data_IF_874965287467
#
_entry.id   IF_874965287467
#
_cell.length_a   1.000
_cell.length_b   1.000
_cell.length_c   1.000
_cell.angle_alpha   90.00
_cell.angle_beta   90.00
_cell.angle_gamma   90.00
#
_symmetry.space_group_name_H-M   'P 1'
#
loop_
_entity.id
_entity.type
_entity.pdbx_description
1 polymer ?
#
# COMPACT_ATOMS: atom_id res chain seq x y z
N UNK A 1 30.06 -30.41 18.91
CA UNK A 1 31.55 -29.93 18.36
C UNK A 1 31.24 -29.94 16.98
N UNK A 2 31.16 -28.41 16.68
CA UNK A 2 31.36 -28.26 14.99
C UNK A 2 29.95 -28.95 13.94
N UNK A 3 28.87 -28.20 13.66
CA UNK A 3 29.50 -27.20 12.74
C UNK A 3 28.96 -27.69 11.47
N UNK A 4 27.70 -26.94 10.53
CA UNK A 4 28.32 -26.06 9.43
C UNK A 4 28.80 -27.19 8.13
N UNK A 5 27.98 -27.30 7.12
CA UNK A 5 28.08 -26.67 5.84
C UNK A 5 26.69 -27.56 5.23
N UNK A 6 25.43 -26.75 5.02
CA UNK A 6 24.50 -26.69 4.11
C UNK A 6 25.15 -25.63 2.89
N UNK A 7 25.88 -26.25 1.96
CA UNK A 7 25.86 -25.45 0.45
C UNK A 7 25.47 -26.12 -0.38
N UNK A 8 25.34 -24.96 -1.65
CA UNK A 8 25.25 -25.92 -3.17
C UNK A 8 24.83 -26.50 -3.60
N UNK A 9 23.04 -26.79 -3.50
CA UNK A 9 22.13 -27.33 -5.00
C UNK A 9 21.86 -26.13 -5.54
N UNK A 10 22.19 -25.09 -5.97
CA UNK A 10 22.23 -24.26 -7.20
C UNK A 10 22.09 -24.62 -8.73
N UNK A 11 20.34 -24.59 -8.62
CA UNK A 11 20.21 -25.31 -10.11
C UNK A 11 18.61 -24.59 -10.17
N UNK A 12 19.04 -23.45 -11.00
CA UNK A 12 18.55 -23.45 -12.60
C UNK A 12 16.87 -23.22 -13.05
N UNK A 13 16.15 -22.37 -11.88
CA UNK A 13 14.74 -21.66 -12.09
C UNK A 13 14.28 -20.59 -11.93
N UNK A 14 15.29 -19.42 -12.03
CA UNK A 14 15.03 -17.77 -12.36
C UNK A 14 13.84 -17.78 -13.00
N UNK A 15 12.82 -17.94 -12.70
CA UNK A 15 11.60 -17.70 -13.28
C UNK A 15 11.41 -17.08 -14.74
N UNK A 16 11.14 -17.70 -15.68
CA UNK A 16 10.25 -17.12 -16.95
C UNK A 16 9.27 -15.90 -16.79
N UNK A 17 10.34 -14.45 -16.76
CA UNK A 17 9.75 -13.73 -17.23
C UNK A 17 9.96 -13.70 -18.88
N UNK A 18 8.62 -14.37 -19.13
CA UNK A 18 8.71 -13.62 -20.88
C UNK A 18 9.08 -12.14 -20.67
N UNK A 19 10.26 -11.78 -20.40
CA UNK A 19 10.85 -10.87 -21.30
C UNK A 19 10.64 -11.17 -22.72
N UNK A 20 9.80 -11.19 -23.34
CA UNK A 20 9.68 -11.35 -25.25
C UNK A 20 10.92 -9.70 -25.41
N UNK A 21 12.07 -10.42 -25.78
CA UNK A 21 13.39 -9.83 -25.99
C UNK A 21 12.38 -8.74 -27.45
N UNK A 22 12.38 -7.36 -27.00
CA UNK A 22 12.47 -6.13 -28.35
C UNK A 22 13.06 -5.12 -27.90
N UNK A 23 14.77 -5.37 -27.83
CA UNK A 23 15.65 -4.38 -27.86
C UNK A 23 15.48 -3.44 -29.19
N UNK A 24 14.75 -2.91 -29.45
CA UNK A 24 15.11 -1.86 -30.49
C UNK A 24 14.48 -0.41 -29.89
N UNK A 25 15.62 0.05 -29.36
CA UNK A 25 15.87 1.61 -29.48
C UNK A 25 15.70 2.20 -30.95
N UNK A 26 14.60 3.04 -30.85
CA UNK A 26 14.26 4.23 -31.65
C UNK A 26 12.54 4.24 -31.73
N UNK A 27 12.38 5.60 -30.75
CA UNK A 27 11.34 6.57 -30.86
C UNK A 27 10.68 6.98 -29.76
N UNK A 28 11.02 8.67 -30.05
CA UNK A 28 10.38 9.27 -29.10
C UNK A 28 9.25 8.88 -28.77
N UNK A 29 8.34 9.45 -28.14
CA UNK A 29 7.29 10.12 -28.04
C UNK A 29 5.86 9.11 -27.52
N UNK A 30 5.15 10.02 -26.04
CA UNK A 30 3.97 9.45 -25.54
C UNK A 30 3.65 9.15 -24.29
N UNK A 31 3.26 9.90 -23.71
CA UNK A 31 2.13 9.31 -22.13
C UNK A 31 2.09 8.10 -22.01
N UNK A 32 2.76 7.38 -21.16
CA UNK A 32 2.26 6.15 -20.81
C UNK A 32 2.50 5.90 -19.12
N UNK A 33 1.93 6.13 -18.49
CA UNK A 33 1.33 6.04 -17.23
C UNK A 33 1.95 4.33 -17.34
N UNK A 34 2.68 3.67 -16.90
CA UNK A 34 3.33 2.82 -16.58
C UNK A 34 2.05 1.85 -15.73
N UNK A 35 1.46 0.80 -16.75
CA UNK A 35 0.11 0.33 -15.68
C UNK A 35 0.86 -0.76 -14.63
N UNK A 36 1.22 -0.32 -13.94
CA UNK A 36 1.55 -1.13 -12.72
C UNK A 36 1.36 -2.96 -12.61
N UNK A 37 2.34 -3.40 -13.61
CA UNK A 37 1.99 -5.15 -13.51
C UNK A 37 1.86 -5.82 -12.59
N UNK A 38 0.84 -5.80 -11.67
CA UNK A 38 0.35 -6.55 -10.86
C UNK A 38 0.92 -7.62 -10.69
N UNK A 39 2.14 -8.36 -10.01
CA UNK A 39 2.32 -9.71 -9.98
C UNK A 39 1.40 -10.35 -9.38
N UNK A 40 0.41 -11.54 -10.41
CA UNK A 40 -0.42 -12.68 -9.67
C UNK A 40 0.27 -13.36 -9.25
N UNK A 41 1.00 -13.42 -8.50
CA UNK A 41 2.35 -14.16 -8.03
C UNK A 41 3.00 -13.95 -7.28
N UNK A 42 3.12 -14.24 -5.68
CA UNK A 42 4.35 -13.19 -4.79
C UNK A 42 5.53 -14.18 -4.32
N UNK A 43 5.64 -15.36 -4.62
CA UNK A 43 6.62 -16.68 -4.16
C UNK A 43 7.79 -16.52 -5.48
N UNK A 44 8.01 -15.57 -6.11
CA UNK A 44 9.21 -15.95 -7.00
C UNK A 44 10.75 -15.66 -6.61
N UNK A 45 11.02 -14.96 -5.56
CA UNK A 45 12.31 -14.50 -5.21
C UNK A 45 12.30 -14.07 -3.44
N UNK A 46 13.74 -14.51 -2.84
CA UNK A 46 13.57 -13.17 -1.82
C UNK A 46 13.60 -12.59 -1.68
N UNK A 47 12.50 -11.57 -0.89
CA UNK A 47 12.34 -10.07 -1.53
C UNK A 47 10.96 -9.57 -2.37
N UNK A 48 10.29 -10.91 -2.68
CA UNK A 48 8.83 -10.98 -3.20
C UNK A 48 7.53 -10.54 -2.41
N UNK A 49 7.68 -10.95 -1.40
CA UNK A 49 6.61 -10.97 -0.02
C UNK A 49 6.71 -9.67 0.42
N UNK A 50 7.86 -8.83 0.55
CA UNK A 50 8.34 -7.17 0.35
C UNK A 50 7.54 -6.57 -0.52
N UNK A 51 7.90 -6.58 -1.34
CA UNK A 51 7.52 -6.17 -3.15
C UNK A 51 5.65 -6.31 -2.73
N UNK A 52 5.42 -7.38 -2.86
CA UNK A 52 3.95 -7.16 -2.38
C UNK A 52 3.37 -6.65 -1.56
N UNK A 53 3.53 -6.51 -0.46
CA UNK A 53 3.06 -5.66 0.54
C UNK A 53 3.41 -3.95 0.18
N UNK A 54 4.54 -3.63 -0.33
CA UNK A 54 4.86 -2.38 -0.96
C UNK A 54 3.92 -2.25 -1.74
N UNK A 55 3.73 -2.48 -3.19
CA UNK A 55 2.50 -2.85 -3.97
C UNK A 55 1.06 -2.33 -3.78
N UNK A 56 0.78 -3.11 -2.59
CA UNK A 56 -0.33 -2.63 -1.90
C UNK A 56 -0.55 -1.00 -1.00
N UNK A 57 0.58 -0.73 -0.05
CA UNK A 57 0.06 0.10 0.32
C UNK A 57 1.42 1.46 -0.09
N UNK A 58 1.51 1.21 -1.53
CA UNK A 58 2.36 1.77 -2.28
C UNK A 58 1.54 3.72 -2.02
N UNK A 59 2.84 4.81 -2.14
CA UNK A 59 2.25 6.02 -2.59
C UNK A 59 1.91 6.60 -1.32
N UNK A 60 1.76 8.35 -1.22
CA UNK A 60 1.86 8.57 -0.27
C UNK A 60 0.18 8.42 1.14
N UNK A 61 -0.49 8.35 0.14
CA UNK A 61 -1.46 8.22 0.77
C UNK A 61 -2.44 6.82 1.62
N UNK A 62 -2.33 5.79 0.74
CA UNK A 62 -2.90 4.95 1.08
C UNK A 62 -2.34 4.07 2.52
N UNK A 63 -1.15 4.71 3.05
CA UNK A 63 -0.98 4.02 4.42
C UNK A 63 -1.56 5.27 5.18
N UNK A 64 -1.94 6.15 5.41
CA UNK A 64 -2.42 7.32 6.27
C UNK A 64 -3.92 7.11 6.07
N UNK A 65 -4.61 6.70 4.78
CA UNK A 65 -5.82 6.30 5.02
C UNK A 65 -6.27 5.20 5.65
N UNK A 66 -5.25 3.70 5.64
CA UNK A 66 -5.31 2.58 6.17
C UNK A 66 -5.29 2.87 8.03
N UNK A 67 -4.06 4.06 8.28
CA UNK A 67 -3.93 3.97 9.41
C UNK A 67 -5.21 4.75 10.25
N UNK A 68 -5.74 5.90 9.78
CA UNK A 68 -6.82 6.57 10.19
C UNK A 68 -8.43 5.48 10.49
N UNK A 69 -8.01 4.78 8.97
CA UNK A 69 -9.25 3.46 9.61
C UNK A 69 -8.90 2.49 10.91
N UNK A 70 -7.62 2.32 11.04
CA UNK A 70 -7.06 1.45 12.35
C UNK A 70 -7.28 2.27 13.52
N UNK A 71 -6.90 3.86 13.67
CA UNK A 71 -7.14 4.24 14.73
C UNK A 71 -8.39 4.57 15.25
N UNK A 72 -9.29 5.43 14.23
CA UNK A 72 -11.10 5.64 14.24
C UNK A 72 -11.99 4.71 14.52
N UNK A 73 -11.62 3.74 13.85
CA UNK A 73 -12.64 2.36 13.55
C UNK A 73 -11.92 1.46 14.22
N UNK A 74 -11.78 1.45 15.60
CA UNK A 74 -10.56 -0.03 16.26
C UNK A 74 -11.65 -1.15 16.08
N UNK A 75 -13.07 -1.08 16.34
CA UNK A 75 -14.09 -2.34 16.20
C UNK A 75 -14.07 -3.12 14.83
N UNK A 76 -14.34 -4.47 14.41
CA UNK A 76 -14.30 -4.86 13.59
C UNK A 76 -15.27 -4.10 12.16
N UNK A 77 -16.48 -4.02 12.85
CA UNK A 77 -17.93 -3.01 12.22
C UNK A 77 -17.67 -1.61 11.75
N UNK A 78 -16.51 -0.98 12.63
CA UNK A 78 -15.88 0.42 12.58
C UNK A 78 -15.95 0.96 11.06
N UNK A 79 -16.87 2.05 10.56
CA UNK A 79 -16.01 2.25 9.66
C UNK A 79 -16.26 4.01 9.46
N UNK A 80 -15.82 4.97 8.61
CA UNK A 80 -15.86 6.35 8.52
C UNK A 80 -16.03 7.36 7.03
N UNK A 81 -16.84 7.70 7.55
CA UNK A 81 -17.63 8.63 6.23
C UNK A 81 -16.25 9.63 5.41
N UNK A 82 -16.62 9.69 4.17
CA UNK A 82 -15.79 10.31 3.33
C UNK A 82 -15.31 11.30 3.72
N UNK A 83 -16.25 12.07 4.42
CA UNK A 83 -15.79 14.19 4.71
C UNK A 83 -15.10 13.52 6.30
N UNK A 84 -15.03 12.45 6.97
CA UNK A 84 -14.40 12.44 8.25
C UNK A 84 -12.62 12.12 7.84
N UNK A 85 -12.82 11.10 7.16
CA UNK A 85 -11.42 10.64 5.99
C UNK A 85 -10.54 12.03 6.02
N UNK A 86 -11.14 13.14 4.68
CA UNK A 86 -10.81 14.16 4.55
C UNK A 86 -10.17 15.25 5.14
N UNK A 87 -11.25 15.25 6.21
CA UNK A 87 -10.65 16.38 7.52
C UNK A 87 -9.09 15.78 7.87
N UNK A 88 -9.24 14.53 8.41
CA UNK A 88 -7.58 14.50 8.96
C UNK A 88 -6.24 14.58 8.31
N UNK A 89 -6.86 14.93 6.75
CA UNK A 89 -5.85 14.90 5.47
C UNK A 89 -5.77 15.99 4.63
N UNK A 90 -5.94 16.84 5.57
CA UNK A 90 -5.90 18.31 4.61
C UNK A 90 -5.11 18.56 3.70
N UNK A 91 -4.15 18.16 3.11
CA UNK A 91 -3.21 17.75 2.02
C UNK A 91 -3.51 17.07 0.62
N UNK A 92 -4.49 16.33 1.52
CA UNK A 92 -5.13 15.55 0.23
C UNK A 92 -6.19 15.87 -0.71
N UNK A 93 -6.23 15.79 -1.91
CA UNK A 93 -7.36 16.49 -2.69
C UNK A 93 -9.02 15.22 -2.39
N UNK A 94 -9.80 15.72 -3.19
CA UNK A 94 -11.29 15.34 -3.04
C UNK A 94 -10.94 13.97 -4.06
N UNK A 95 -10.29 14.47 -5.48
CA UNK A 95 -9.94 13.43 -6.33
C UNK A 95 -8.65 12.61 -6.03
N UNK A 96 -7.84 12.64 -5.27
CA UNK A 96 -6.43 11.54 -4.92
C UNK A 96 -7.83 10.77 -4.06
N UNK A 97 -7.91 11.18 -3.14
CA UNK A 97 -8.88 10.23 -1.96
C UNK A 97 -9.98 9.45 -2.64
N UNK A 98 -10.49 9.89 -3.36
CA UNK A 98 -11.51 8.91 -4.04
C UNK A 98 -10.29 7.95 -4.62
N UNK A 99 -9.60 8.33 -5.43
CA UNK A 99 -9.38 7.28 -6.35
C UNK A 99 -8.21 6.19 -5.64
N UNK A 100 -7.62 6.62 -4.75
CA UNK A 100 -6.57 5.90 -3.28
C UNK A 100 -7.97 5.22 -2.53
N UNK A 101 -8.89 5.32 -2.49
CA UNK A 101 -9.79 4.40 -1.65
C UNK A 101 -10.70 3.57 -2.76
N UNK A 102 -10.84 3.88 -3.90
CA UNK A 102 -11.16 2.70 -5.34
C UNK A 102 -10.12 1.75 -5.14
N UNK A 103 -8.71 2.24 -5.05
CA UNK A 103 -7.72 1.47 -5.18
C UNK A 103 -7.55 0.36 -4.22
N UNK A 104 -7.61 1.13 -2.83
CA UNK A 104 -7.54 -0.18 -1.39
C UNK A 104 -9.22 -1.30 -1.49
N UNK A 105 -9.98 -0.54 -2.16
CA UNK A 105 -11.34 -1.30 -2.54
C UNK A 105 -10.66 -2.38 -3.28
N UNK A 106 -10.52 -2.00 -4.56
CA UNK A 106 -10.16 -2.97 -5.78
C UNK A 106 -8.90 -3.95 -4.83
N UNK A 107 -8.17 -3.56 -4.04
CA UNK A 107 -6.91 -4.55 -3.15
C UNK A 107 -7.82 -5.49 -2.29
N UNK A 108 -8.92 -5.25 -1.96
CA UNK A 108 -9.33 -5.85 -1.12
C UNK A 108 -9.04 -5.61 0.34
N UNK A 109 -8.69 -4.21 0.59
CA UNK A 109 -8.51 -3.52 2.08
C UNK A 109 -9.25 -2.66 2.61
N UNK A 110 -10.12 -2.11 1.72
CA UNK A 110 -11.02 -1.06 2.36
C UNK A 110 -12.34 -1.81 1.54
N UNK A 111 -13.88 -1.57 2.44
CA UNK A 111 -14.99 -1.88 1.76
C UNK A 111 -15.73 -1.14 1.62
N UNK A 112 -16.16 -0.61 0.92
CA UNK A 112 -17.21 0.48 1.10
C UNK A 112 -19.06 0.45 1.16
N UNK A 113 -19.86 0.73 2.09
CA UNK A 113 -20.54 0.71 1.81
C UNK A 113 -21.67 1.87 1.29
N UNK A 114 -22.73 1.46 0.51
CA UNK A 114 -23.68 2.86 0.60
C UNK A 114 -24.82 3.00 1.33
N UNK A 115 -25.29 3.32 1.97
CA UNK A 115 -26.87 3.92 2.43
C UNK A 115 -27.34 4.90 1.40
N UNK A 116 -28.10 3.93 1.22
CA UNK A 116 -29.88 4.54 0.48
C UNK A 116 -31.12 5.27 1.65
N UNK A 117 -30.30 6.08 2.20
CA UNK A 117 -30.81 7.39 3.49
C UNK A 117 -30.68 8.76 2.83
N UNK A 118 -31.76 9.74 2.90
CA UNK A 118 -32.13 11.29 2.69
C UNK A 118 -31.11 12.05 3.80
N UNK A 119 -29.94 12.54 3.72
CA UNK A 119 -29.57 12.23 2.47
C UNK A 119 -28.24 11.08 2.11
N UNK A 120 -28.30 10.67 0.61
CA UNK A 120 -27.30 9.31 0.95
C UNK A 120 -26.19 9.66 1.26
N UNK A 121 -25.27 8.57 2.19
CA UNK A 121 -24.13 8.32 2.85
C UNK A 121 -23.34 7.27 2.14
N UNK A 122 -21.45 7.17 2.12
CA UNK A 122 -21.07 6.53 1.91
C UNK A 122 -19.76 6.12 3.14
N UNK A 123 -19.56 5.11 3.76
CA UNK A 123 -19.00 4.70 4.89
C UNK A 123 -17.79 3.85 3.81
N UNK A 124 -16.56 4.24 4.48
CA UNK A 124 -15.57 3.24 4.49
C UNK A 124 -15.14 2.26 5.88
N UNK A 125 -14.74 1.00 5.69
CA UNK A 125 -14.47 0.27 6.73
C UNK A 125 -13.21 -0.94 5.85
N UNK A 126 -12.14 -0.97 7.27
CA UNK A 126 -11.30 -1.99 6.78
C UNK A 126 -11.94 -3.62 6.65
N UNK A 127 -11.73 -4.21 5.73
CA UNK A 127 -12.19 -5.76 5.53
C UNK A 127 -10.72 -6.51 6.45
N UNK A 128 -11.55 -7.54 6.56
CA UNK A 128 -10.46 -8.73 7.90
C UNK A 128 -9.00 -8.59 7.18
N UNK A 129 -8.59 -9.08 5.56
CA UNK A 129 -7.65 -8.67 5.18
C UNK A 129 -6.86 -7.66 5.60
N UNK A 130 -7.90 -6.37 5.21
CA UNK A 130 -7.14 -4.70 5.40
C UNK A 130 -6.77 -4.81 6.76
N UNK A 131 -7.42 -5.47 7.91
CA UNK A 131 -6.77 -5.51 9.59
C UNK A 131 -5.32 -5.65 9.55
N UNK A 132 -5.12 -7.01 8.89
CA UNK A 132 -3.83 -7.68 9.07
C UNK A 132 -2.96 -6.61 8.79
N UNK A 133 -2.93 -5.71 8.33
CA UNK A 133 -1.77 -4.79 7.65
C UNK A 133 -1.40 -4.12 8.96
N UNK A 134 -2.22 -3.82 10.21
CA UNK A 134 -2.28 -3.04 11.12
C UNK A 134 -0.64 -3.47 12.04
N UNK A 135 0.15 -4.47 12.05
CA UNK A 135 1.31 -4.25 12.64
C UNK A 135 2.50 -3.42 11.73
N UNK A 136 1.98 -3.78 10.33
CA UNK A 136 3.01 -2.70 9.41
C UNK A 136 3.05 -1.33 9.62
N UNK A 137 1.14 -0.90 9.52
CA UNK A 137 1.32 0.66 9.57
C UNK A 137 1.41 0.73 10.54
N UNK A 138 1.55 0.26 12.00
CA UNK A 138 1.56 1.03 13.32
C UNK A 138 3.55 1.35 13.57
N UNK A 139 3.82 -0.45 12.67
CA UNK A 139 5.54 -0.35 12.78
C UNK A 139 5.98 0.75 11.84
N UNK A 140 5.17 1.14 10.73
CA UNK A 140 5.17 2.66 10.07
C UNK A 140 5.27 3.97 10.53
N UNK A 141 4.60 4.11 11.34
CA UNK A 141 4.33 4.89 12.18
C UNK A 141 5.61 5.04 13.51
N UNK A 142 5.62 4.36 14.03
CA UNK A 142 6.33 4.34 14.88
C UNK A 142 8.33 4.89 14.85
N UNK A 143 8.61 3.97 13.41
CA UNK A 143 9.73 4.49 13.30
C UNK A 143 9.43 6.17 12.27
N UNK A 144 8.43 6.12 12.00
CA UNK A 144 7.98 7.78 11.50
C UNK A 144 8.52 8.57 12.18
N UNK A 145 7.94 8.37 13.66
CA UNK A 145 8.09 9.50 15.11
C UNK A 145 9.08 9.58 15.26
N UNK A 146 10.06 8.34 15.67
CA UNK A 146 11.20 8.23 15.91
C UNK A 146 12.41 9.12 15.27
N UNK A 147 12.19 9.17 13.91
CA UNK A 147 13.33 9.78 12.72
C UNK A 147 12.64 10.78 12.46
N UNK A 148 11.51 11.45 12.14
CA UNK A 148 10.99 12.53 11.51
C UNK A 148 11.23 13.57 12.87
N UNK A 149 11.47 13.05 14.15
CA UNK A 149 11.39 14.48 15.16
C UNK A 149 13.16 14.98 15.36
N UNK A 150 14.09 13.94 14.95
CA UNK A 150 15.42 15.10 14.78
C UNK A 150 15.80 15.58 13.38
N UNK A 151 14.78 15.60 12.71
CA UNK A 151 14.77 16.09 11.19
C UNK A 151 14.68 17.40 10.86
N UNK A 152 13.53 17.58 11.57
CA UNK A 152 12.95 19.61 11.87
C UNK A 152 14.33 20.12 12.73
N UNK A 153 15.18 19.79 13.42
CA UNK A 153 15.83 20.13 14.58
C UNK A 153 17.11 20.90 13.41
N UNK A 154 17.50 20.05 12.72
CA UNK A 154 18.72 19.97 11.97
C UNK A 154 18.63 20.80 10.60
N UNK A 155 17.39 21.66 10.04
CA UNK A 155 16.83 22.71 9.23
C UNK A 155 16.72 24.06 9.75
N UNK A 156 17.44 23.96 10.95
CA UNK A 156 16.96 25.40 11.93
C UNK A 156 18.59 25.92 12.36
N UNK A 157 19.18 25.81 11.63
CA UNK A 157 21.63 25.75 12.19
C UNK A 157 21.79 26.51 10.85
#
# INVERSE_FOLDING_TARGET
>A
MGGLLDDEARDDRYCRTAQERTFRAHSVEKDTVMARTRHRSLDCSPGCAVEATLQLIDGKWKGVILYHLLDEAPEPEGALRFNALRRRMPNVTQRMLTNQLRELEADGLVHRTVYAEVPPRVEYRLTARGRTLEPVIRALKAWGDAYAAPVAAAKAA
#
